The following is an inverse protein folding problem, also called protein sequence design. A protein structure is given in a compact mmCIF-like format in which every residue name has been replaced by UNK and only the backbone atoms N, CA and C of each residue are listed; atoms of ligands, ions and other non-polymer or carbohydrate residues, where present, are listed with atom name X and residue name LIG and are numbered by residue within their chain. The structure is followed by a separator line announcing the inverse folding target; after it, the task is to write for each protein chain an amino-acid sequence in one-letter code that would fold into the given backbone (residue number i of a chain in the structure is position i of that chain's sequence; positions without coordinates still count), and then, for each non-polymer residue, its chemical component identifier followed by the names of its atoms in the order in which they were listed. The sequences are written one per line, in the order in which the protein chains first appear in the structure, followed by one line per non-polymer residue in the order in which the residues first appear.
data_IF_112111606009
#
_entry.id   IF_112111606009
#
_cell.length_a   1.000
_cell.length_b   1.000
_cell.length_c   1.000
_cell.angle_alpha   90.00
_cell.angle_beta   90.00
_cell.angle_gamma   90.00
#
_symmetry.space_group_name_H-M   'P 1'
#
loop_
_entity.id
_entity.type
_entity.pdbx_description
1 polymer ?
#
# COMPACT_ATOMS: atom_id res chain seq x y z
N UNK A 1 18.05 15.56 14.33
CA UNK A 1 17.08 14.69 14.30
C UNK A 1 15.65 14.83 14.17
N UNK A 2 15.27 15.35 15.31
CA UNK A 2 13.99 15.72 14.90
C UNK A 2 12.84 16.42 14.03
N UNK A 3 13.93 16.88 13.20
CA UNK A 3 13.35 17.92 11.99
C UNK A 3 13.07 17.00 10.92
N UNK A 4 14.22 15.90 10.67
CA UNK A 4 14.18 15.54 9.62
C UNK A 4 13.18 14.37 9.56
N UNK A 5 12.77 14.09 10.68
CA UNK A 5 11.67 12.92 11.52
C UNK A 5 10.18 13.77 10.95
N UNK A 6 10.33 14.90 11.63
CA UNK A 6 8.82 15.87 10.97
C UNK A 6 8.49 15.98 9.64
N UNK A 7 9.92 16.32 8.76
CA UNK A 7 9.64 16.33 7.41
C UNK A 7 9.32 14.66 7.05
N UNK A 8 9.87 13.71 7.13
CA UNK A 8 9.39 12.84 6.85
C UNK A 8 8.11 11.99 6.89
N UNK A 9 7.86 12.45 8.27
CA UNK A 9 6.46 12.23 8.99
C UNK A 9 5.14 12.58 8.01
N UNK A 10 5.72 14.15 7.87
CA UNK A 10 4.72 14.78 6.81
C UNK A 10 4.54 14.47 5.41
N UNK A 11 5.79 14.17 4.78
CA UNK A 11 6.16 13.24 2.97
C UNK A 11 4.69 11.72 3.77
N UNK A 12 5.59 11.07 4.03
CA UNK A 12 4.75 9.58 4.47
C UNK A 12 3.61 9.41 4.48
N UNK A 13 2.97 10.73 4.81
CA UNK A 13 1.30 10.39 5.22
C UNK A 13 0.26 10.52 4.37
N UNK A 14 1.07 11.31 2.85
CA UNK A 14 0.46 11.64 2.00
C UNK A 14 -0.10 10.54 1.17
N UNK A 15 0.77 9.34 1.26
CA UNK A 15 0.46 7.93 0.38
C UNK A 15 -0.73 7.31 0.66
N UNK A 16 -0.70 7.19 2.09
CA UNK A 16 -1.84 6.67 2.76
C UNK A 16 -3.76 7.25 2.72
N UNK A 17 -3.26 8.81 2.89
CA UNK A 17 -4.26 9.60 2.67
C UNK A 17 -4.67 9.52 1.52
N UNK A 18 -4.32 9.88 0.57
CA UNK A 18 -4.66 9.56 -0.97
C UNK A 18 -5.28 8.45 -1.26
N UNK A 19 -5.24 7.23 -0.40
CA UNK A 19 -5.78 5.73 -0.39
C UNK A 19 -7.38 5.83 -0.20
N UNK A 20 -7.42 6.06 1.42
CA UNK A 20 -8.20 5.93 2.41
C UNK A 20 -9.10 6.96 2.40
N UNK A 21 -8.41 8.17 2.62
CA UNK A 21 -9.20 9.02 2.52
C UNK A 21 -10.72 9.66 1.71
N UNK A 22 -10.66 9.11 0.72
CA UNK A 22 -11.67 9.08 -0.71
C UNK A 22 -12.53 8.15 -0.46
N UNK A 23 -12.44 7.36 -0.05
CA UNK A 23 -12.70 5.96 -0.07
C UNK A 23 -14.21 6.39 0.19
N UNK A 24 -14.24 6.94 1.34
CA UNK A 24 -15.89 7.16 2.12
C UNK A 24 -17.17 8.01 1.02
N UNK A 25 -15.94 8.56 -0.04
CA UNK A 25 -16.97 9.61 -1.33
C UNK A 25 -17.11 8.17 -2.32
N UNK A 26 -16.69 7.48 -2.02
CA UNK A 26 -16.34 6.61 -3.42
C UNK A 26 -17.89 6.51 -4.26
N UNK A 27 -18.83 6.00 -3.16
CA UNK A 27 -20.21 5.95 -4.01
C UNK A 27 -20.88 7.53 -4.60
N UNK A 28 -20.59 8.47 -3.68
CA UNK A 28 -20.75 10.18 -4.15
C UNK A 28 -20.23 10.26 -5.49
N UNK A 29 -19.19 9.90 -5.69
CA UNK A 29 -18.28 10.20 -7.03
C UNK A 29 -18.50 9.41 -7.81
N UNK A 30 -19.01 8.45 -7.61
CA UNK A 30 -19.51 7.59 -8.78
C UNK A 30 -20.45 8.03 -9.36
N UNK A 31 -22.01 8.39 -8.80
CA UNK A 31 -22.96 8.74 -8.83
C UNK A 31 -22.42 10.18 -9.43
N UNK A 32 -21.85 11.49 -8.99
CA UNK A 32 -21.61 12.72 -9.21
C UNK A 32 -21.02 12.56 -11.00
N UNK A 33 -20.21 11.58 -11.17
CA UNK A 33 -19.05 11.52 -12.36
C UNK A 33 -19.88 10.54 -13.38
N UNK A 34 -21.36 10.24 -12.94
CA UNK A 34 -21.92 8.82 -13.55
C UNK A 34 -20.86 7.76 -14.14
N UNK A 35 -19.89 7.01 -13.23
CA UNK A 35 -18.89 6.61 -13.80
C UNK A 35 -19.51 4.84 -12.98
N UNK A 36 -19.20 3.90 -13.98
CA UNK A 36 -19.09 2.51 -13.28
C UNK A 36 -18.48 1.84 -12.18
N UNK A 37 -18.94 1.09 -11.78
CA UNK A 37 -17.50 0.17 -10.63
C UNK A 37 -15.83 0.09 -11.42
N UNK A 38 -16.40 -0.52 -12.31
CA UNK A 38 -15.28 -0.55 -13.35
C UNK A 38 -14.28 1.01 -13.84
N UNK A 39 -14.93 1.72 -13.61
CA UNK A 39 -14.32 3.22 -13.84
C UNK A 39 -14.06 3.50 -12.41
N UNK A 40 -14.40 3.02 -11.14
CA UNK A 40 -14.14 2.96 -9.76
C UNK A 40 -12.17 2.23 -9.55
N UNK A 41 -12.57 1.33 -10.43
CA UNK A 41 -11.39 0.53 -9.64
C UNK A 41 -10.04 0.92 -10.97
N UNK A 42 -11.06 1.15 -11.76
CA UNK A 42 -9.59 1.74 -12.81
C UNK A 42 -8.87 3.33 -12.27
N UNK A 43 -9.58 4.12 -11.76
CA UNK A 43 -9.03 5.71 -10.98
C UNK A 43 -8.14 5.03 -9.95
N UNK A 44 -9.06 4.05 -8.81
CA UNK A 44 -7.91 3.54 -7.85
C UNK A 44 -6.63 2.23 -7.98
N UNK A 45 -6.45 1.89 -9.85
CA UNK A 45 -5.32 1.88 -10.04
C UNK A 45 -4.72 2.64 -10.64
N UNK A 46 -5.03 3.28 -11.41
CA UNK A 46 -4.12 4.37 -11.67
C UNK A 46 -3.28 4.81 -11.04
N UNK A 47 -4.21 5.25 -9.59
CA UNK A 47 -3.36 6.11 -8.88
C UNK A 47 -2.29 5.35 -8.45
N UNK A 48 -2.23 3.87 -8.56
CA UNK A 48 -1.14 2.94 -8.01
C UNK A 48 -0.05 2.89 -8.86
N UNK A 49 -0.58 3.12 -10.12
CA UNK A 49 0.17 3.06 -11.49
C UNK A 49 1.33 3.86 -11.48
N UNK A 50 0.27 5.45 -11.40
CA UNK A 50 1.65 6.55 -11.07
C UNK A 50 2.40 6.29 -9.89
N UNK A 51 2.03 6.24 -8.45
CA UNK A 51 2.96 6.06 -7.54
C UNK A 51 4.06 4.77 -8.39
N UNK A 52 3.49 3.90 -8.67
CA UNK A 52 5.00 2.55 -8.77
C UNK A 52 5.87 3.26 -10.05
N UNK A 53 5.10 4.00 -10.97
CA UNK A 53 6.21 4.87 -11.86
C UNK A 53 7.14 5.38 -10.95
N UNK A 54 6.88 6.08 -9.96
CA UNK A 54 7.71 7.24 -9.46
C UNK A 54 9.04 6.55 -8.51
N UNK A 55 8.20 5.25 -7.89
CA UNK A 55 9.12 4.53 -7.10
C UNK A 55 10.30 4.02 -7.76
N UNK A 56 9.97 4.24 -9.00
CA UNK A 56 10.88 3.76 -10.22
C UNK A 56 11.91 4.42 -10.48
N UNK A 57 11.51 5.49 -10.83
CA UNK A 57 12.28 6.31 -11.41
C UNK A 57 12.75 7.43 -10.36
N UNK A 58 12.49 7.65 -9.34
CA UNK A 58 12.63 9.05 -8.44
C UNK A 58 13.61 8.49 -7.68
N UNK A 59 14.06 7.40 -7.51
CA UNK A 59 15.17 7.08 -6.45
C UNK A 59 17.25 7.86 -7.49
N UNK A 60 16.38 7.70 -9.13
CA UNK A 60 17.34 8.11 -10.19
C UNK A 60 17.04 9.82 -10.41
N UNK A 61 16.12 10.45 -10.11
CA UNK A 61 15.60 11.42 -10.21
C UNK A 61 16.53 12.13 -8.84
N UNK A 62 16.75 11.52 -8.00
CA UNK A 62 16.66 12.30 -6.62
C UNK A 62 18.63 12.41 -6.86
N UNK A 63 18.79 11.39 -6.88
CA UNK A 63 20.79 11.60 -7.39
C UNK A 63 21.16 12.43 -7.86
N UNK A 64 20.11 12.55 -9.40
CA UNK A 64 21.10 13.88 -10.24
C UNK A 64 20.21 15.03 -9.82
N UNK A 65 19.25 14.96 -9.39
CA UNK A 65 18.89 16.37 -8.93
C UNK A 65 18.87 16.51 -7.48
N UNK A 66 18.70 15.98 -6.73
CA UNK A 66 19.12 16.25 -5.00
C UNK A 66 17.48 15.62 -4.36
N UNK A 67 17.34 15.95 -2.94
CA UNK A 67 16.45 15.06 -2.36
C UNK A 67 15.26 15.98 -2.25
N UNK A 68 16.16 17.32 -1.90
CA UNK A 68 15.23 18.18 -1.47
C UNK A 68 14.17 18.69 -2.61
N UNK A 69 14.78 18.66 -4.29
CA UNK A 69 13.98 19.07 -5.08
C UNK A 69 12.54 17.85 -5.48
N UNK A 70 12.79 16.59 -5.34
CA UNK A 70 12.10 15.91 -5.59
C UNK A 70 11.00 15.88 -4.49
N UNK A 71 11.29 15.85 -3.38
CA UNK A 71 10.20 16.21 -2.36
C UNK A 71 9.09 17.76 -2.63
N UNK A 72 9.74 18.77 -2.84
CA UNK A 72 9.01 19.36 -3.25
C UNK A 72 8.01 19.50 -4.69
N UNK A 73 8.94 19.13 -5.68
CA UNK A 73 8.38 18.68 -6.84
C UNK A 73 6.87 17.88 -6.47
N UNK A 74 7.44 16.70 -6.02
CA UNK A 74 6.50 15.65 -5.53
C UNK A 74 5.37 16.44 -4.68
N UNK A 75 5.41 16.79 -3.82
CA UNK A 75 4.71 17.79 -2.95
C UNK A 75 3.53 18.70 -4.36
N UNK A 76 4.43 19.64 -4.90
CA UNK A 76 3.46 20.27 -5.57
C UNK A 76 2.50 19.91 -6.79
N UNK A 77 3.53 18.50 -6.99
CA UNK A 77 2.32 17.73 -8.58
C UNK A 77 1.54 16.89 -7.63
N UNK A 78 1.60 16.67 -6.31
CA UNK A 78 -0.04 15.87 -5.66
C UNK A 78 -0.94 17.21 -5.19
N UNK A 79 -0.37 18.18 -4.93
CA UNK A 79 -1.18 19.75 -4.51
C UNK A 79 -2.30 19.70 -5.82
N UNK A 80 -1.89 20.04 -6.88
CA UNK A 80 -1.99 20.08 -7.91
C UNK A 80 -3.16 19.38 -8.85
N UNK A 81 -2.77 17.47 -8.53
CA UNK A 81 -3.20 16.57 -9.02
C UNK A 81 -4.80 16.77 -8.33
N UNK A 82 -4.40 16.66 -6.77
CA UNK A 82 -5.87 16.74 -5.65
C UNK A 82 -6.61 17.99 -6.22
N UNK A 83 -6.21 18.75 -6.48
CA UNK A 83 -7.33 20.09 -7.21
C UNK A 83 -7.83 19.76 -8.57
N UNK A 84 -7.38 19.36 -9.26
CA UNK A 84 -7.56 18.46 -10.52
C UNK A 84 -8.68 17.38 -10.40
N UNK A 85 -8.56 16.50 -9.64
CA UNK A 85 -8.90 15.43 -9.44
C UNK A 85 -10.46 15.96 -8.69
N UNK A 86 -10.78 17.30 -7.93
CA UNK A 86 -11.65 17.32 -6.87
C UNK A 86 -12.56 18.32 -7.62
N UNK A 87 -11.95 19.12 -8.69
CA UNK A 87 -12.52 19.53 -9.61
C UNK A 87 -13.09 18.90 -11.02
N UNK A 88 -12.76 17.74 -11.11
CA UNK A 88 -13.23 16.85 -12.20
C UNK A 88 -14.86 16.63 -12.22
N UNK A 89 -15.04 17.57 -13.97
CA UNK A 89 -16.62 17.17 -14.20
C UNK A 89 -17.08 15.70 -14.97
N UNK A 90 -15.66 14.75 -15.45
CA UNK A 90 -15.66 13.87 -16.08
C UNK A 90 -14.67 12.62 -15.88
N UNK A 91 -15.13 10.99 -15.67
CA UNK A 91 -14.42 10.48 -15.67
C UNK A 91 -12.51 10.71 -15.91
N UNK A 92 -12.70 10.92 -17.20
CA UNK A 92 -11.01 11.00 -17.75
C UNK A 92 -10.32 11.86 -16.80
N UNK A 93 -10.94 13.24 -17.04
CA UNK A 93 -9.99 14.39 -15.88
C UNK A 93 -9.95 14.01 -14.28
N UNK A 94 -10.87 12.83 -13.84
CA UNK A 94 -10.33 12.10 -12.01
C UNK A 94 -9.32 11.57 -12.38
N UNK A 95 -9.54 10.74 -13.53
CA UNK A 95 -8.06 9.51 -13.82
C UNK A 95 -6.76 10.51 -14.15
N UNK A 96 -6.90 11.38 -14.93
CA UNK A 96 -5.87 11.92 -14.66
C UNK A 96 -5.23 12.82 -13.59
N UNK A 97 -6.25 13.43 -12.53
CA UNK A 97 -5.97 14.35 -11.29
C UNK A 97 -5.23 12.67 -10.06
N UNK A 98 -5.71 11.42 -10.63
CA UNK A 98 -5.52 10.51 -9.58
C UNK A 98 -4.41 9.70 -9.68
N UNK A 99 -3.68 9.74 -11.57
CA UNK A 99 -2.51 9.32 -12.11
C UNK A 99 -1.44 10.55 -11.46
N UNK A 100 -1.41 11.77 -11.67
CA UNK A 100 -0.28 12.85 -11.32
C UNK A 100 -0.62 12.56 -9.67
N UNK A 101 -1.28 12.57 -8.91
CA UNK A 101 -1.25 12.36 -7.56
C UNK A 101 -0.97 11.51 -6.84
N UNK A 102 -0.82 9.79 -7.39
CA UNK A 102 -0.11 8.92 -7.41
C UNK A 102 1.27 9.29 -7.53
N UNK A 103 1.93 9.82 -8.75
CA UNK A 103 3.01 9.99 -8.78
C UNK A 103 3.57 10.92 -7.49
N UNK A 104 2.84 11.76 -7.56
CA UNK A 104 3.16 13.08 -6.42
C UNK A 104 3.64 12.06 -4.98
N UNK A 105 2.49 11.05 -4.59
CA UNK A 105 2.78 10.31 -3.71
C UNK A 105 3.26 9.41 -3.70
N UNK A 106 3.95 8.86 -4.38
CA UNK A 106 5.12 8.20 -4.89
C UNK A 106 6.61 8.59 -4.92
N UNK A 107 6.71 9.50 -5.14
CA UNK A 107 7.75 10.66 -4.97
C UNK A 107 8.33 11.17 -3.72
N UNK A 108 7.12 11.28 -2.62
CA UNK A 108 7.63 11.64 -1.19
C UNK A 108 7.47 10.03 -0.37
N UNK A 109 6.73 9.57 -0.74
CA UNK A 109 6.53 7.79 -0.04
C UNK A 109 8.41 7.63 0.00
N UNK A 110 9.01 7.20 -1.32
CA UNK A 110 10.34 7.06 -1.99
C UNK A 110 11.15 8.14 -0.80
N UNK A 111 11.28 9.20 -1.13
CA UNK A 111 12.13 10.22 -0.54
C UNK A 111 11.90 9.87 0.66
N UNK A 112 10.77 9.42 1.71
CA UNK A 112 11.41 9.41 2.79
C UNK A 112 12.17 8.75 3.71
N UNK A 113 12.08 7.58 3.02
CA UNK A 113 13.09 6.29 3.37
C UNK A 113 14.57 6.73 2.83
N UNK A 114 14.55 7.59 1.77
CA UNK A 114 16.04 8.05 0.86
C UNK A 114 16.51 9.27 2.11
N UNK A 115 15.71 9.86 2.81
CA UNK A 115 16.19 11.16 3.26
C UNK A 115 16.60 10.40 4.69
N UNK A 116 16.07 9.36 5.69
CA UNK A 116 16.31 8.80 6.77
C UNK A 116 17.25 8.28 6.30
N UNK A 117 17.97 7.57 5.57
CA UNK A 117 19.11 6.71 5.38
C UNK A 117 20.45 7.38 4.76
N UNK A 118 19.83 8.79 4.54
CA UNK A 118 21.28 9.67 4.36
C UNK A 118 21.41 10.17 5.46
N UNK A 119 20.93 10.50 6.42
CA UNK A 119 20.83 11.26 7.65
C UNK A 119 20.79 10.27 8.90
N UNK A 120 20.87 9.45 9.09
CA UNK A 120 20.19 8.81 10.42
C UNK A 120 21.79 7.35 10.30
N UNK A 121 22.10 6.91 11.56
CA UNK A 121 23.26 5.66 11.45
C UNK A 121 22.21 4.62 11.93
N UNK A 122 22.56 3.50 11.62
CA UNK A 122 21.82 2.12 11.41
C UNK A 122 20.88 1.97 12.41
N UNK A 123 21.31 2.26 13.60
CA UNK A 123 20.39 2.03 14.69
C UNK A 123 19.04 3.13 14.93
N UNK A 124 19.53 4.38 14.64
CA UNK A 124 18.39 5.41 14.63
C UNK A 124 17.73 5.26 13.08
N UNK A 125 17.48 4.94 12.45
CA UNK A 125 17.41 4.37 10.86
C UNK A 125 16.23 3.38 11.45
N UNK A 126 16.73 2.15 12.32
CA UNK A 126 15.89 1.40 12.60
C UNK A 126 14.60 1.85 13.38
N UNK A 127 15.06 2.99 14.53
CA UNK A 127 13.95 3.17 15.32
C UNK A 127 12.84 4.64 14.23
N UNK A 128 13.66 5.19 13.45
CA UNK A 128 12.80 6.12 12.43
C UNK A 128 11.90 5.25 11.35
N UNK A 129 12.13 4.38 11.23
CA UNK A 129 11.46 3.62 10.31
C UNK A 129 10.15 2.63 10.95
N UNK A 130 10.69 2.10 12.27
CA UNK A 130 9.42 1.82 13.28
C UNK A 130 8.26 2.89 13.40
N UNK A 131 9.03 3.94 13.63
CA UNK A 131 8.11 5.50 13.90
C UNK A 131 7.25 5.34 12.57
N UNK A 132 7.90 6.00 11.11
CA UNK A 132 6.86 5.72 10.09
C UNK A 132 6.34 4.52 9.88
N UNK A 133 6.24 3.48 10.05
CA UNK A 133 5.22 2.23 10.40
C UNK A 133 4.59 2.07 10.88
N UNK A 134 4.48 2.94 12.19
CA UNK A 134 3.27 3.22 13.40
C UNK A 134 2.68 4.55 12.33
N UNK A 135 3.18 5.58 11.83
CA UNK A 135 2.24 6.34 11.51
C UNK A 135 1.52 5.95 10.23
N UNK A 136 2.05 5.29 9.50
CA UNK A 136 1.26 4.33 7.78
C UNK A 136 0.06 3.70 8.84
N UNK A 137 0.38 3.06 9.52
CA UNK A 137 -0.57 2.30 10.38
C UNK A 137 -1.39 2.88 10.97
N UNK A 138 -1.60 4.41 11.32
CA UNK A 138 -2.27 4.91 11.96
C UNK A 138 -3.69 6.04 10.95
N UNK A 139 -2.91 5.91 10.19
CA UNK A 139 -3.85 6.59 8.83
C UNK A 139 -5.02 6.03 8.47
N UNK A 140 -5.12 4.59 7.98
CA UNK A 140 -6.33 4.00 7.39
C UNK A 140 -6.99 4.23 9.08
N UNK A 141 -6.84 4.18 10.42
CA UNK A 141 -7.54 4.10 11.39
C UNK A 141 -8.32 5.51 11.49
N UNK A 142 -7.51 7.05 11.10
CA UNK A 142 -8.38 7.96 11.11
C UNK A 142 -8.83 8.64 9.58
N UNK A 143 -8.18 8.33 8.58
CA UNK A 143 -8.67 8.72 7.37
C UNK A 143 -10.22 8.53 6.70
N UNK A 144 -10.98 7.33 7.22
CA UNK A 144 -12.40 7.19 6.84
C UNK A 144 -12.79 8.37 8.19
N UNK A 145 -12.72 8.39 9.04
CA UNK A 145 -13.13 9.36 10.21
C UNK A 145 -13.48 10.55 9.62
N UNK A 146 -12.38 11.00 9.46
CA UNK A 146 -11.74 12.10 8.93
C UNK A 146 -12.66 12.37 7.38
N UNK A 147 -12.84 11.43 6.38
CA UNK A 147 -13.53 11.75 5.67
C UNK A 147 -14.95 11.54 5.64
N UNK A 148 -15.95 10.96 6.54
CA UNK A 148 -17.26 10.87 6.97
C UNK A 148 -17.20 12.55 7.55
N UNK A 149 -16.21 13.31 8.23
CA UNK A 149 -15.98 14.67 9.04
C UNK A 149 -16.57 15.58 7.75
N UNK A 150 -15.54 15.40 6.41
CA UNK A 150 -15.45 16.53 6.01
C UNK A 150 -16.86 16.48 5.03
N UNK A 151 -17.18 14.86 4.69
CA UNK A 151 -18.39 14.69 3.38
C UNK A 151 -19.62 14.98 4.59
N UNK A 152 -19.63 15.44 6.32
CA UNK A 152 -21.12 16.25 6.35
C UNK A 152 -20.98 17.39 6.17
N UNK A 153 -19.87 18.15 6.35
CA UNK A 153 -20.11 19.87 5.93
C UNK A 153 -19.65 20.34 4.35
N UNK A 154 -19.21 19.39 3.70
CA UNK A 154 -18.36 19.77 2.02
C UNK A 154 -19.40 18.34 1.20
N UNK A 155 -19.20 18.66 -0.17
CA UNK A 155 -19.30 17.60 -1.31
C UNK A 155 -17.82 16.63 -1.17
N UNK A 156 -17.87 15.74 -1.98
CA UNK A 156 -16.60 14.94 -1.92
C UNK A 156 -15.65 15.53 -2.29
N UNK A 157 -15.74 16.82 -3.50
CA UNK A 157 -14.65 17.79 -3.59
C UNK A 157 -14.50 17.81 -2.83
N UNK A 158 -14.42 18.51 -1.06
CA UNK A 158 -13.75 19.00 -0.15
C UNK A 158 -12.76 17.76 0.39
N UNK A 159 -12.77 16.87 0.49
CA UNK A 159 -11.90 15.78 0.33
C UNK A 159 -10.74 16.12 -0.40
N UNK A 160 -10.49 16.16 -1.33
CA UNK A 160 -9.42 16.28 -2.55
C UNK A 160 -9.14 18.06 -2.17
N UNK A 161 -9.67 18.66 -1.95
CA UNK A 161 -9.31 20.20 -1.60
C UNK A 161 -8.64 19.83 0.16
N UNK A 162 -8.72 19.12 1.20
CA UNK A 162 -8.06 18.44 2.46
C UNK A 162 -6.92 17.59 1.92
N UNK A 163 -7.15 16.66 1.28
CA UNK A 163 -5.91 16.30 0.86
C UNK A 163 -4.96 17.40 0.44
N UNK A 164 -5.29 18.00 -0.86
CA UNK A 164 -4.36 19.61 -1.02
C UNK A 164 -3.96 20.19 0.06
N UNK A 165 -4.66 20.86 0.67
CA UNK A 165 -4.00 21.75 1.81
C UNK A 165 -3.15 20.84 2.68
N UNK A 166 -3.62 19.66 2.66
CA UNK A 166 -2.15 19.07 3.93
C UNK A 166 -0.79 18.25 2.91
N UNK A 167 -1.10 18.39 1.46
CA UNK A 167 -0.04 18.40 0.97
C UNK A 167 0.67 19.88 0.79
N UNK A 168 0.17 20.82 0.40
CA UNK A 168 0.65 22.19 0.74
C UNK A 168 1.57 22.18 1.79
N UNK A 169 0.89 22.07 3.03
CA UNK A 169 1.26 22.08 4.76
C UNK A 169 2.41 21.14 4.25
N UNK A 170 2.92 20.30 4.03
CA UNK A 170 3.81 19.46 4.28
C UNK A 170 5.09 19.60 2.85
N UNK A 171 4.37 20.07 1.92
CA UNK A 171 5.77 20.90 1.15
C UNK A 171 5.95 22.05 1.39
N UNK A 172 5.16 23.47 2.13
CA UNK A 172 5.60 24.36 2.86
C UNK A 172 6.90 23.80 4.08
N UNK A 173 6.65 23.13 5.33
CA UNK A 173 7.53 22.96 6.23
C UNK A 173 8.76 21.87 5.49
N UNK A 174 8.26 21.27 4.20
CA UNK A 174 9.73 21.04 3.72
C UNK A 174 10.45 21.67 3.36
N UNK A 175 10.01 23.07 2.49
CA UNK A 175 10.31 23.94 1.77
C UNK A 175 11.39 24.81 2.87
N UNK A 176 10.58 24.58 3.79
CA UNK A 176 11.41 25.51 5.01
C UNK A 176 12.85 25.05 5.66
N UNK A 177 12.52 23.82 6.02
CA UNK A 177 12.94 23.16 7.05
C UNK A 177 13.82 21.99 6.39
N UNK A 178 13.54 21.42 5.24
CA UNK A 178 14.50 20.10 4.56
C UNK A 178 15.42 20.77 3.79
N UNK A 179 16.73 20.64 4.51
CA UNK A 179 17.80 20.64 3.96
C UNK A 179 18.52 19.57 2.40
N UNK A 180 19.08 19.53 1.97
CA UNK A 180 19.72 18.90 0.67
C UNK A 180 20.44 18.14 1.45
N UNK A 181 20.04 16.58 1.52
CA UNK A 181 20.37 15.32 2.04
C UNK A 181 21.79 14.34 0.90
N UNK A 182 21.54 14.81 -0.09
CA UNK A 182 22.38 14.30 -1.30
C UNK A 182 23.96 13.65 -0.48
N UNK A 183 24.14 12.83 -0.23
CA UNK A 183 25.72 12.39 -0.20
C UNK A 183 26.51 12.82 -1.39
N UNK A 184 27.63 12.99 -1.03
CA UNK A 184 28.75 13.45 -2.01
C UNK A 184 29.21 12.19 -2.78
N UNK A 185 28.73 12.32 -4.10
CA UNK A 185 29.08 11.25 -4.89
C UNK A 185 30.83 10.65 -4.40
N UNK A 186 30.79 9.39 -4.43
CA UNK A 186 31.93 8.47 -4.77
C UNK A 186 32.63 7.84 -5.48
N UNK A 187 33.07 8.54 -6.12
CA UNK A 187 33.54 7.31 -7.31
C UNK A 187 33.81 6.07 -6.87
N UNK A 188 33.56 4.89 -7.72
CA UNK A 188 33.74 3.66 -7.52
C UNK A 188 32.47 2.84 -6.68
N UNK A 189 31.84 3.09 -6.31
CA UNK A 189 30.59 1.83 -6.02
C UNK A 189 30.23 2.03 -7.02
N UNK A 190 31.21 0.37 -7.11
CA UNK A 190 30.41 -0.60 -8.43
C UNK A 190 29.21 -0.58 -8.54
N UNK A 191 28.31 -1.24 -9.57
CA UNK A 191 27.48 -1.62 -9.78
C UNK A 191 27.33 -2.57 -9.65
N UNK A 192 27.08 -3.52 -8.17
CA UNK A 192 26.65 -4.80 -8.13
C UNK A 192 25.53 -4.93 -8.97
N UNK A 193 25.87 -5.97 -9.79
CA UNK A 193 24.81 -6.39 -10.75
C UNK A 193 23.26 -6.50 -10.50
N UNK A 194 22.35 -5.52 -10.43
CA UNK A 194 21.63 -5.45 -9.27
C UNK A 194 20.30 -6.50 -10.09
N UNK A 195 20.65 -6.60 -11.37
CA UNK A 195 19.22 -7.38 -12.53
C UNK A 195 19.56 -8.82 -12.40
N UNK A 196 20.94 -9.45 -11.01
CA UNK A 196 20.89 -10.84 -10.90
C UNK A 196 20.35 -11.32 -9.88
N UNK A 197 19.50 -10.15 -8.77
CA UNK A 197 18.36 -10.85 -8.14
C UNK A 197 17.29 -10.84 -8.76
N UNK A 198 16.81 -10.67 -9.74
CA UNK A 198 15.51 -10.80 -10.97
C UNK A 198 15.28 -12.00 -11.49
N UNK A 199 17.01 -12.48 -11.76
CA UNK A 199 16.86 -14.22 -12.15
C UNK A 199 16.80 -15.29 -10.80
N UNK A 200 16.75 -14.75 -9.32
CA UNK A 200 17.06 -15.69 -8.47
C UNK A 200 15.29 -16.31 -8.74
N UNK A 201 15.07 -17.28 -8.61
CA UNK A 201 13.85 -18.05 -8.48
C UNK A 201 13.55 -17.86 -7.08
N UNK A 202 14.11 -17.85 -5.90
CA UNK A 202 13.83 -17.84 -4.50
C UNK A 202 13.12 -16.32 -4.39
N UNK A 203 13.98 -15.24 -5.32
CA UNK A 203 13.59 -13.86 -4.62
C UNK A 203 12.19 -13.94 -5.46
N UNK A 204 11.78 -14.78 -6.77
CA UNK A 204 10.57 -13.83 -7.75
C UNK A 204 9.77 -14.80 -6.96
N UNK A 205 9.97 -16.04 -6.39
CA UNK A 205 8.96 -16.98 -5.47
C UNK A 205 8.35 -15.85 -4.43
N UNK A 206 9.33 -15.39 -3.48
CA UNK A 206 9.29 -14.49 -2.41
C UNK A 206 8.42 -13.03 -2.72
N UNK A 207 8.65 -12.67 -3.52
CA UNK A 207 8.59 -11.32 -3.85
C UNK A 207 6.81 -11.47 -4.75
N UNK A 208 6.37 -12.68 -5.42
CA UNK A 208 5.21 -13.08 -5.63
C UNK A 208 4.21 -12.82 -4.25
N UNK A 209 4.97 -13.91 -3.43
CA UNK A 209 4.08 -14.19 -1.99
C UNK A 209 3.70 -12.32 -1.20
N UNK A 210 4.64 -11.81 -1.82
CA UNK A 210 4.70 -10.26 -0.61
C UNK A 210 3.78 -9.58 -1.72
N UNK A 211 3.06 -9.53 -3.16
CA UNK A 211 2.51 -9.07 -4.03
C UNK A 211 1.13 -9.40 -3.63
N UNK A 212 1.43 -10.99 -3.53
CA UNK A 212 -0.28 -11.25 -3.38
C UNK A 212 -1.26 -10.82 -2.11
N UNK A 213 0.04 -10.79 -0.79
CA UNK A 213 -0.50 -10.19 0.29
C UNK A 213 -0.54 -9.18 0.14
N UNK A 214 -0.13 -7.91 -0.29
CA UNK A 214 -0.78 -6.75 -0.46
C UNK A 214 -1.75 -6.14 -1.56
N UNK A 215 -1.60 -7.11 -2.56
CA UNK A 215 -2.99 -7.35 -3.50
C UNK A 215 -4.37 -7.47 -2.58
N UNK A 216 -3.95 -8.39 -1.97
CA UNK A 216 -5.34 -8.67 -0.87
C UNK A 216 -6.00 -7.79 -0.25
N UNK A 217 -4.95 -7.00 0.61
CA UNK A 217 -5.81 -5.90 1.27
C UNK A 217 -6.07 -4.72 0.69
N UNK A 218 -4.90 -4.61 -0.53
CA UNK A 218 -5.48 -3.13 -1.59
C UNK A 218 -6.95 -3.30 -1.87
N UNK A 219 -7.32 -4.54 -2.62
CA UNK A 219 -8.61 -4.97 -3.29
C UNK A 219 -8.93 -4.62 -2.37
N UNK A 220 -9.58 -5.38 -1.04
CA UNK A 220 -9.74 -5.45 0.33
C UNK A 220 -10.14 -3.74 0.60
N UNK A 221 -9.51 -2.81 0.72
CA UNK A 221 -9.42 -1.29 0.70
C UNK A 221 -10.12 -0.61 -0.84
N UNK A 222 -10.14 -1.40 -1.74
CA UNK A 222 -10.87 -0.90 -2.67
C UNK A 222 -12.39 -1.20 -3.22
N UNK A 223 -12.59 -2.39 -2.25
CA UNK A 223 -13.84 -3.06 -3.09
C UNK A 223 -14.76 -2.67 -1.53
N UNK A 224 -14.67 -2.80 -0.36
CA UNK A 224 -14.77 -1.98 0.79
C UNK A 224 -16.18 -1.34 0.75
N UNK A 225 -15.95 -0.01 -0.18
CA UNK A 225 -16.78 0.84 -0.25
C UNK A 225 -17.87 0.37 -0.70
N UNK A 226 -18.08 -0.58 -1.92
CA UNK A 226 -18.82 -1.05 -2.77
C UNK A 226 -19.84 -1.85 -2.04
N UNK A 227 -19.14 -3.03 -1.43
CA UNK A 227 -19.51 -4.13 -0.65
C UNK A 227 -20.64 -3.29 0.33
N UNK A 228 -20.10 -2.47 1.43
CA UNK A 228 -20.39 -2.13 2.77
C UNK A 228 -21.82 -0.95 2.37
N UNK A 229 -21.45 -0.06 1.31
CA UNK A 229 -22.52 1.31 1.07
C UNK A 229 -23.38 0.90 0.08
N UNK A 230 -22.62 0.35 -1.15
CA UNK A 230 -24.01 0.20 -2.34
C UNK A 230 -24.57 -1.24 -2.27
N UNK A 231 -24.10 -2.10 -1.49
CA UNK A 231 -24.50 -3.60 -2.23
C UNK A 231 -25.29 -3.74 -0.39
N UNK A 232 -24.83 -3.33 1.07
CA UNK A 232 -25.16 -3.51 2.08
C UNK A 232 -26.22 -2.45 2.67
N UNK A 233 -26.23 -1.32 1.54
CA UNK A 233 -26.65 0.33 2.25
C UNK A 233 -26.33 0.92 3.43
N UNK A 234 -24.82 0.32 3.81
CA UNK A 234 -24.32 1.26 5.38
C UNK A 234 -24.60 2.65 4.52
N UNK A 235 -24.65 3.45 5.81
CA UNK A 235 -24.34 4.84 5.57
C UNK A 235 -22.99 5.43 5.39
N UNK A 236 -22.50 6.47 5.37
CA UNK A 236 -21.06 6.49 5.20
C UNK A 236 -20.38 6.89 6.82
N UNK A 237 -21.42 7.28 7.72
CA UNK A 237 -20.88 7.16 8.87
C UNK A 237 -21.03 5.70 9.22
N UNK A 238 -22.00 4.53 9.28
CA UNK A 238 -21.36 3.02 9.67
C UNK A 238 -20.21 2.58 8.32
N UNK A 239 -19.81 3.10 8.12
CA UNK A 239 -18.86 2.50 6.69
C UNK A 239 -17.81 3.04 7.71
N UNK A 240 -17.33 4.42 7.78
CA UNK A 240 -16.18 4.93 8.63
C UNK A 240 -16.09 4.29 10.10
N UNK A 241 -16.86 3.99 10.77
CA UNK A 241 -16.94 3.02 12.03
C UNK A 241 -16.39 1.39 11.70
N UNK A 242 -16.67 0.86 10.69
CA UNK A 242 -16.71 -0.43 10.14
C UNK A 242 -14.71 -0.40 10.02
N UNK A 243 -14.59 0.80 9.11
CA UNK A 243 -13.43 0.34 8.49
C UNK A 243 -11.80 0.80 9.94
N UNK A 244 -12.73 2.24 10.73
CA UNK A 244 -11.56 2.53 11.81
C UNK A 244 -11.82 0.86 12.84
N UNK A 245 -12.25 0.04 12.68
CA UNK A 245 -12.74 -1.05 13.87
C UNK A 245 -11.51 -1.98 12.97
N UNK A 246 -11.84 -2.14 11.39
CA UNK A 246 -11.00 -3.36 10.84
C UNK A 246 -9.49 -2.62 10.89
N UNK A 247 -9.14 -1.23 10.57
CA UNK A 247 -7.81 -0.88 10.85
C UNK A 247 -7.49 -0.97 12.69
N UNK A 248 -8.29 -1.19 13.45
CA UNK A 248 -7.93 -0.84 15.18
C UNK A 248 -7.28 -2.84 15.26
N UNK A 249 -8.11 -3.61 14.11
CA UNK A 249 -7.72 -5.13 14.45
C UNK A 249 -6.52 -5.24 13.61
N UNK A 250 -6.09 -4.73 12.56
CA UNK A 250 -4.91 -4.27 11.99
C UNK A 250 -3.73 -4.56 12.80
N UNK A 251 -4.11 -3.61 13.48
CA UNK A 251 -2.98 -2.56 13.92
C UNK A 251 -2.38 -3.20 15.27
N UNK A 252 -3.80 -3.75 16.15
CA UNK A 252 -3.75 -4.59 17.04
C UNK A 252 -2.90 -6.03 16.83
N UNK A 253 -3.19 -6.49 15.61
CA UNK A 253 -2.48 -7.51 14.98
C UNK A 253 -0.82 -7.23 14.71
N UNK A 254 -0.78 -6.17 13.81
CA UNK A 254 0.44 -5.72 13.53
C UNK A 254 1.40 -5.69 15.28
N UNK A 255 0.97 -4.94 16.19
CA UNK A 255 1.77 -4.99 17.41
C UNK A 255 1.95 -6.48 18.40
N UNK A 256 0.82 -7.40 18.32
CA UNK A 256 1.23 -8.88 18.69
C UNK A 256 1.97 -9.69 17.68
N UNK A 257 2.34 -8.80 16.24
CA UNK A 257 3.19 -9.91 15.32
C UNK A 257 4.60 -10.45 15.65
N UNK A 258 4.75 -9.27 16.70
CA UNK A 258 6.44 -9.89 16.75
C UNK A 258 6.19 -10.71 18.28
N UNK A 259 5.66 -10.66 19.77
CA UNK A 259 5.55 -11.62 20.32
C UNK A 259 5.12 -13.17 20.00
N UNK A 260 4.25 -13.16 18.68
CA UNK A 260 3.72 -14.65 18.27
C UNK A 260 5.31 -15.05 17.32
N UNK A 261 5.71 -14.01 16.70
CA UNK A 261 7.27 -14.52 16.08
C UNK A 261 8.20 -15.43 16.82
N UNK A 262 8.15 -14.35 18.87
CA UNK A 262 9.04 -15.29 19.40
C UNK A 262 8.43 -16.69 19.78
N UNK A 263 7.13 -16.78 19.71
CA UNK A 263 6.45 -17.83 20.53
C UNK A 263 6.27 -19.10 19.40
N UNK A 264 6.19 -18.64 18.15
CA UNK A 264 5.73 -19.61 17.04
C UNK A 264 6.96 -19.67 16.48
N UNK A 265 7.96 -18.86 16.31
CA UNK A 265 8.85 -18.65 14.63
C UNK A 265 8.02 -18.35 13.16
N UNK A 266 9.13 -18.06 12.60
CA UNK A 266 8.33 -17.06 11.18
C UNK A 266 7.61 -18.18 10.79
N UNK A 267 8.00 -19.53 10.44
CA UNK A 267 7.25 -20.13 9.19
C UNK A 267 5.46 -20.95 10.16
N UNK A 268 5.23 -20.69 11.52
CA UNK A 268 3.97 -20.61 11.89
C UNK A 268 3.23 -19.57 11.66
N UNK A 269 4.03 -18.59 12.07
CA UNK A 269 3.13 -17.38 12.12
C UNK A 269 2.92 -17.01 10.18
N UNK A 270 3.68 -17.04 9.07
CA UNK A 270 3.38 -17.09 8.15
C UNK A 270 1.99 -18.09 7.84
N UNK A 271 1.97 -19.34 8.53
CA UNK A 271 0.89 -20.62 7.67
C UNK A 271 -0.52 -19.46 9.08
N UNK A 272 -0.29 -19.15 10.28
CA UNK A 272 -1.44 -18.63 10.59
C UNK A 272 -2.07 -17.42 9.81
N UNK A 273 -1.24 -16.64 9.18
CA UNK A 273 -1.65 -15.70 7.88
C UNK A 273 -2.10 -15.66 6.85
N UNK A 274 -2.14 -17.34 6.22
CA UNK A 274 -3.14 -17.91 5.28
C UNK A 274 -3.71 -18.53 5.90
N UNK A 275 -3.72 -19.37 6.74
CA UNK A 275 -5.22 -19.73 7.49
C UNK A 275 -6.35 -18.79 8.01
N UNK A 276 -5.81 -17.35 8.19
CA UNK A 276 -7.12 -16.68 8.33
C UNK A 276 -7.37 -15.86 6.45
N UNK A 277 -6.37 -15.96 5.61
CA UNK A 277 -7.14 -15.78 4.82
C UNK A 277 -7.68 -17.09 4.46
N UNK A 278 -7.53 -17.73 3.92
CA UNK A 278 -8.87 -18.96 4.28
C UNK A 278 -10.04 -19.09 4.97
N UNK A 279 -10.14 -19.11 6.34
CA UNK A 279 -10.89 -18.64 7.31
C UNK A 279 -12.29 -17.36 6.19
N UNK A 280 -11.45 -16.24 5.90
CA UNK A 280 -11.80 -15.17 5.45
C UNK A 280 -12.50 -15.25 3.96
N UNK A 281 -11.74 -16.29 3.13
CA UNK A 281 -12.98 -16.72 1.98
C UNK A 281 -13.94 -17.65 2.45
N UNK A 282 -13.77 -18.96 3.56
CA UNK A 282 -15.10 -19.17 3.55
C UNK A 282 -15.62 -18.30 4.56
N UNK A 283 -15.63 -17.19 5.42
CA UNK A 283 -16.85 -16.14 6.08
C UNK A 283 -17.41 -15.29 4.59
N UNK A 284 -16.61 -14.91 3.65
CA UNK A 284 -17.13 -14.51 2.83
C UNK A 284 -18.12 -15.44 1.84
N UNK A 285 -17.74 -16.46 1.64
CA UNK A 285 -18.22 -17.37 0.96
C UNK A 285 -20.18 -17.57 1.27
N UNK A 286 -19.70 -17.87 2.82
CA UNK A 286 -20.88 -18.02 3.49
C UNK A 286 -21.74 -16.67 3.71
N UNK A 287 -21.10 -15.39 3.39
CA UNK A 287 -21.77 -14.52 3.36
C UNK A 287 -22.67 -14.41 2.24
N UNK A 288 -22.32 -14.72 1.07
CA UNK A 288 -22.47 -14.98 -0.43
C UNK A 288 -24.09 -15.75 -0.47
N UNK A 289 -24.03 -16.93 -0.07
CA UNK A 289 -24.32 -17.95 -0.09
C UNK A 289 -25.62 -17.75 0.57
N UNK A 290 -25.71 -16.93 1.94
CA UNK A 290 -26.91 -16.78 2.79
C UNK A 290 -27.65 -15.52 2.51
N UNK A 291 -27.58 -14.74 1.06
CA UNK A 291 -27.81 -13.85 0.41
C UNK A 291 -27.74 -12.51 1.25
N UNK A 292 -26.22 -12.20 2.04
CA UNK A 292 -25.33 -11.11 2.30
C UNK A 292 -25.69 -10.83 3.76
N UNK A 293 -25.23 -12.46 4.48
CA UNK A 293 -25.43 -12.29 6.01
C UNK A 293 -24.09 -11.13 6.35
N UNK A 294 -24.52 -9.88 7.41
CA UNK A 294 -23.17 -9.23 7.80
C UNK A 294 -22.34 -10.20 8.96
N UNK A 295 -23.27 -10.72 9.43
CA UNK A 295 -22.25 -11.28 10.74
C UNK A 295 -21.13 -12.46 10.27
N UNK A 296 -21.60 -12.63 8.48
CA UNK A 296 -20.05 -13.85 8.16
C UNK A 296 -19.07 -12.56 7.42
N UNK A 297 -20.10 -11.54 6.87
CA UNK A 297 -19.37 -10.13 5.94
C UNK A 297 -18.00 -9.60 7.38
N UNK A 298 -18.29 -9.45 7.89
CA UNK A 298 -17.57 -8.51 8.68
C UNK A 298 -16.40 -9.09 9.71
N UNK A 299 -16.49 -10.44 10.21
CA UNK A 299 -15.57 -11.84 10.42
C UNK A 299 -14.60 -11.80 9.34
N UNK A 300 -14.99 -11.78 8.17
CA UNK A 300 -14.55 -12.06 7.01
C UNK A 300 -13.33 -10.95 6.51
N UNK A 301 -13.80 -9.95 6.86
CA UNK A 301 -13.20 -8.48 6.46
C UNK A 301 -11.88 -8.39 7.83
N UNK A 302 -12.18 -8.86 8.90
CA UNK A 302 -11.38 -8.63 10.07
C UNK A 302 -10.18 -9.74 9.91
N UNK A 303 -10.21 -10.88 9.02
CA UNK A 303 -9.55 -12.08 9.09
C UNK A 303 -8.58 -11.62 7.88
N UNK A 304 -9.40 -10.84 6.86
CA UNK A 304 -8.26 -10.06 5.90
C UNK A 304 -7.67 -9.19 6.50
N UNK A 305 -7.54 -8.37 7.20
CA UNK A 305 -6.72 -7.79 8.15
C UNK A 305 -5.82 -8.36 8.78
N UNK A 306 -6.30 -9.37 9.78
CA UNK A 306 -5.05 -10.17 10.60
C UNK A 306 -3.82 -11.16 9.78
N UNK A 307 -4.81 -11.60 8.70
CA UNK A 307 -3.84 -12.13 7.55
C UNK A 307 -2.83 -11.25 6.84
N UNK A 308 -3.39 -10.37 6.69
CA UNK A 308 -2.28 -9.25 6.13
C UNK A 308 -1.13 -8.76 6.84
N UNK A 309 -1.57 -8.43 8.17
CA UNK A 309 -0.99 -7.49 9.23
C UNK A 309 -0.07 -8.62 9.74
N UNK A 310 -0.63 -10.23 10.26
CA UNK A 310 0.57 -10.87 10.75
C UNK A 310 1.61 -11.49 9.56
N UNK A 311 1.26 -11.81 8.28
CA UNK A 311 2.03 -12.47 7.87
C UNK A 311 2.93 -11.52 6.45
N UNK A 312 2.48 -9.91 6.52
CA UNK A 312 3.46 -9.50 5.55
C UNK A 312 4.51 -8.82 5.87
N UNK A 313 4.93 -8.94 7.01
CA UNK A 313 6.19 -8.65 7.63
C UNK A 313 7.18 -9.50 7.68
N UNK A 314 6.36 -10.49 7.43
CA UNK A 314 7.15 -12.30 7.41
C UNK A 314 7.78 -12.08 6.47
N UNK A 315 6.89 -12.01 5.93
CA UNK A 315 6.71 -12.75 4.28
C UNK A 315 7.93 -11.74 3.32
N UNK A 316 7.89 -10.29 3.54
CA UNK A 316 9.02 -9.67 3.09
C UNK A 316 10.12 -9.35 3.67
N UNK A 317 10.85 -9.69 5.09
CA UNK A 317 11.97 -10.39 5.81
C UNK A 317 12.47 -11.41 5.18
N UNK A 318 11.99 -12.59 4.83
CA UNK A 318 12.73 -13.67 4.39
C UNK A 318 12.56 -13.10 2.62
N UNK A 319 12.21 -12.02 1.93
CA UNK A 319 12.17 -12.09 0.81
C UNK A 319 13.72 -11.38 0.51
N UNK A 320 14.15 -10.68 1.40
CA UNK A 320 14.48 -9.71 2.11
C UNK A 320 16.00 -10.42 2.43
N UNK A 321 15.80 -11.90 3.03
CA UNK A 321 16.72 -12.61 3.65
C UNK A 321 18.01 -12.85 2.57
N UNK A 322 18.93 -12.90 2.16
CA UNK A 322 19.91 -13.37 1.35
C UNK A 322 20.30 -12.21 0.12
N UNK A 323 19.34 -10.99 0.54
CA UNK A 323 20.38 -9.81 -0.32
C UNK A 323 20.86 -8.55 -0.01
N UNK A 324 21.52 -9.08 1.37
CA UNK A 324 22.63 -8.46 2.08
C UNK A 324 23.11 -7.22 1.32
N UNK A 325 23.62 -7.12 0.51
CA UNK A 325 24.87 -6.36 -0.45
C UNK A 325 23.24 -5.74 -1.00
N UNK A 326 22.50 -5.94 -1.41
CA UNK A 326 21.83 -4.85 -2.33
C UNK A 326 20.02 -4.76 -1.92
N UNK A 327 19.99 -4.55 -0.48
CA UNK A 327 18.91 -4.55 0.10
C UNK A 327 18.06 -3.58 -0.61
N UNK A 328 18.71 -2.26 -0.75
CA UNK A 328 17.66 -0.96 -1.39
C UNK A 328 17.39 -1.32 -2.82
N UNK A 329 17.88 -2.15 -3.35
CA UNK A 329 17.41 -2.18 -4.82
C UNK A 329 16.49 -3.34 -4.34
N UNK A 330 16.58 -4.52 -3.71
CA UNK A 330 15.57 -5.45 -3.52
C UNK A 330 14.53 -4.94 -3.06
N UNK A 331 14.55 -3.92 -1.97
CA UNK A 331 13.28 -3.59 -1.46
C UNK A 331 12.42 -2.75 -2.54
N UNK A 332 13.11 -2.04 -3.35
CA UNK A 332 12.52 -1.34 -4.60
C UNK A 332 11.78 -2.31 -5.36
N UNK A 333 12.13 -3.08 -5.76
CA UNK A 333 11.78 -3.95 -6.58
C UNK A 333 10.28 -4.33 -5.91
N UNK A 334 10.52 -4.83 -4.79
CA UNK A 334 9.66 -6.03 -3.94
C UNK A 334 8.44 -4.57 -3.80
N UNK A 335 8.49 -3.24 -3.90
CA UNK A 335 7.68 -2.11 -3.58
C UNK A 335 6.59 -2.32 -5.10
N UNK A 336 7.15 -1.88 -5.81
CA UNK A 336 7.18 -1.61 -7.05
C UNK A 336 6.27 -2.92 -8.25
N UNK A 337 7.17 -4.04 -7.73
CA UNK A 337 6.34 -5.68 -7.92
C UNK A 337 4.68 -5.43 -7.17
N UNK A 338 4.53 -4.66 -5.50
CA UNK A 338 3.64 -5.41 -5.16
C UNK A 338 2.40 -4.16 -5.69
N UNK A 339 2.99 -2.99 -5.85
CA UNK A 339 2.15 -1.79 -6.19
C UNK A 339 1.60 -2.09 -7.59
N UNK A 340 2.38 -2.48 -8.58
CA UNK A 340 2.06 -2.30 -9.87
C UNK A 340 1.19 -3.79 -9.95
N UNK A 341 1.44 -4.87 -9.29
CA UNK A 341 0.92 -6.42 -9.81
C UNK A 341 -0.59 -5.98 -8.86
N UNK A 342 -0.58 -5.18 -7.94
CA UNK A 342 -1.82 -4.76 -7.39
C UNK A 342 -2.69 -3.95 -8.33
N UNK A 343 -2.23 -2.74 -8.14
CA UNK A 343 -2.70 -1.66 -9.63
C UNK A 343 -3.06 -3.16 -11.02
N UNK A 344 -2.58 -3.35 -11.38
CA UNK A 344 -2.86 -4.28 -13.01
C UNK A 344 -4.11 -5.20 -12.32
N UNK A 345 -3.78 -6.43 -10.95
CA UNK A 345 -5.41 -6.95 -10.21
C UNK A 345 -6.33 -6.36 -10.24
N UNK A 346 -6.28 -5.44 -9.67
CA UNK A 346 -7.73 -4.20 -9.21
C UNK A 346 -8.37 -4.25 -11.08
N UNK A 347 -7.69 -3.37 -11.59
CA UNK A 347 -7.95 -2.84 -12.99
C UNK A 347 -8.53 -4.20 -13.96
N UNK A 348 -7.88 -5.90 -14.05
CA UNK A 348 -8.16 -6.12 -14.96
C UNK A 348 -9.75 -7.20 -14.48
N UNK A 349 -9.57 -7.78 -13.25
CA UNK A 349 -10.65 -8.06 -12.88
C UNK A 349 -11.77 -6.80 -12.85
N UNK A 350 -11.67 -5.73 -12.45
CA UNK A 350 -12.60 -4.94 -13.19
C UNK A 350 -13.09 -4.67 -14.11
N UNK A 351 -12.46 -4.57 -15.09
CA UNK A 351 -12.77 -4.97 -16.49
C UNK A 351 -13.44 -6.23 -17.11
N UNK A 352 -12.77 -6.96 -16.28
CA UNK A 352 -13.40 -8.31 -16.47
C UNK A 352 -15.24 -8.60 -16.38
N UNK A 353 -15.36 -7.42 -15.46
CA UNK A 353 -16.75 -6.97 -14.91
C UNK A 353 -17.20 -8.48 -13.44
N UNK A 354 -15.89 -8.45 -12.47
CA UNK A 354 -16.30 -9.19 -11.36
C UNK A 354 -16.64 -8.31 -10.16
N UNK A 355 -17.39 -8.82 -9.85
CA UNK A 355 -18.35 -8.18 -8.57
C UNK A 355 -17.55 -7.62 -7.73
N UNK A 356 -17.34 -6.83 -6.21
CA UNK A 356 -16.11 -6.46 -5.38
C UNK A 356 -15.98 -7.67 -4.50
N UNK A 357 -17.23 -8.65 -4.40
CA UNK A 357 -17.08 -10.01 -3.54
C UNK A 357 -16.02 -10.37 -4.11
N UNK A 358 -16.31 -11.24 -5.23
CA UNK A 358 -15.40 -11.96 -5.79
C UNK A 358 -14.22 -11.56 -6.20
N UNK A 359 -13.48 -10.15 -6.66
CA UNK A 359 -12.88 -9.74 -6.38
C UNK A 359 -11.59 -10.03 -5.44
N UNK A 360 -12.42 -9.82 -4.50
CA UNK A 360 -11.93 -9.88 -3.05
C UNK A 360 -11.33 -11.60 -2.72
N UNK A 361 -11.98 -12.38 -3.23
CA UNK A 361 -12.43 -13.84 -2.71
C UNK A 361 -11.17 -14.20 -3.48
N UNK A 362 -11.20 -13.83 -4.75
CA UNK A 362 -9.67 -14.32 -5.74
C UNK A 362 -8.51 -13.90 -5.48
N UNK A 363 -9.02 -12.71 -4.78
CA UNK A 363 -7.41 -12.27 -4.11
C UNK A 363 -6.36 -12.66 -3.20
N UNK A 364 -7.57 -13.60 -2.18
CA UNK A 364 -7.68 -14.46 -1.21
C UNK A 364 -6.83 -15.69 -1.63
N UNK A 365 -7.40 -16.48 -2.63
CA UNK A 365 -7.19 -17.26 -3.00
C UNK A 365 -5.67 -17.64 -4.21
N UNK A 366 -5.18 -16.43 -4.48
CA UNK A 366 -4.50 -15.90 -5.12
C UNK A 366 -3.23 -15.82 -4.43
N UNK A 367 -3.15 -15.32 -3.11
CA UNK A 367 -2.20 -15.37 -1.75
C UNK A 367 -2.54 -16.59 -1.17
N UNK A 368 -3.35 -17.70 -0.89
CA UNK A 368 -2.91 -18.94 -0.74
C UNK A 368 -2.54 -19.93 -1.60
N UNK A 369 -2.62 -19.67 -2.96
CA UNK A 369 -1.87 -20.12 -3.98
C UNK A 369 -0.28 -20.10 -3.81
N UNK A 370 0.25 -18.73 -3.75
CA UNK A 370 1.18 -18.08 -3.76
C UNK A 370 2.12 -18.81 -3.10
N UNK A 371 1.43 -18.59 -1.62
CA UNK A 371 1.54 -19.50 0.07
C UNK A 371 2.15 -20.90 -0.45
N UNK A 372 1.29 -21.71 -0.85
CA UNK A 372 1.57 -23.15 -1.57
C UNK A 372 2.67 -23.57 -2.33
N UNK A 373 2.79 -22.54 -3.40
CA UNK A 373 3.88 -22.84 -4.25
C UNK A 373 5.28 -21.98 -3.18
N UNK A 374 5.19 -21.25 -2.83
CA UNK A 374 6.48 -21.17 -1.52
C UNK A 374 6.56 -22.31 -0.91
N UNK A 375 5.49 -22.82 -0.03
CA UNK A 375 6.07 -24.05 0.64
C UNK A 375 6.59 -25.25 -0.44
N UNK A 376 5.62 -25.49 -1.41
CA UNK A 376 6.35 -26.36 -2.29
C UNK A 376 7.73 -26.29 -3.12
N UNK A 377 7.72 -25.19 -3.53
CA UNK A 377 8.97 -25.01 -4.81
C UNK A 377 10.04 -24.71 -3.75
N UNK A 378 9.71 -24.30 -3.03
CA UNK A 378 11.49 -23.27 -1.86
C UNK A 378 12.42 -24.63 -1.58
N UNK A 379 11.82 -25.51 -0.83
CA UNK A 379 12.67 -26.86 -0.73
C UNK A 379 13.58 -27.48 -1.60
N UNK A 380 12.46 -27.62 -2.91
CA UNK A 380 12.90 -28.20 -4.21
C UNK A 380 14.18 -27.26 -4.95
N UNK A 381 13.86 -26.09 -4.84
CA UNK A 381 15.05 -25.02 -5.28
C UNK A 381 16.23 -25.53 -4.79
N UNK A 382 16.27 -25.05 -3.62
CA UNK A 382 17.32 -25.56 -2.48
C UNK A 382 17.83 -26.56 -2.38
N UNK A 383 17.21 -28.09 -2.77
CA UNK A 383 18.45 -28.92 -3.38
C UNK A 383 19.12 -29.12 -4.59
N UNK A 384 18.53 -28.16 -5.45
CA UNK A 384 18.60 -27.94 -6.93
C UNK A 384 20.01 -27.44 -6.91
N UNK A 385 19.76 -26.55 -6.43
CA UNK A 385 21.41 -25.52 -6.05
C UNK A 385 22.30 -25.98 -5.18
N UNK A 386 22.45 -26.95 -4.00
CA UNK A 386 22.90 -27.63 -3.24
C UNK A 386 24.01 -29.12 -4.59
N UNK A 387 23.07 -29.47 -5.07
CA UNK A 387 23.15 -30.04 -6.46
C UNK A 387 23.77 -29.86 -7.35
N UNK A 388 24.07 -28.77 -7.56
CA UNK A 388 24.83 -27.81 -8.64
C UNK A 388 25.98 -27.53 -8.63
N UNK A 389 26.29 -27.24 -7.14
CA UNK A 389 27.78 -26.58 -6.27
C UNK A 389 28.99 -27.93 -5.37
N UNK A 390 27.91 -29.48 -5.90
CA UNK A 390 28.80 -30.50 -5.71
C UNK A 390 29.06 -31.28 -7.00
#
# INVERSE_FOLDING_TARGET
MPVFLLCTFLMIILYPIGIDLYLVAVPKIADALQASEAQIHTAFSIYLFGMAATVLLGGMIADRYGRRWVVLGGALIFVLASLVAGHAEGITQFYLGRFWQGIGAGALYIMTFTVLRDVLSQERLAMALSMINGVICVIPVLAPVLGYLILSHFDWRGIFVAMALVAAVSGLVNLLLLKETRPARQPGSGAAQPFALLRSPRFMLLSLLTSASVTSILVYVSVSPLILMKEFGFTTEQYSIVMMVMAGVSMSTSFLTPLLLRWLGKQKVLAVSHLSYLLAVCSLLGSWQTGGDIHLLLPGFALVCVGFSCGFGVAMGEALDGCQHNVAFASAVLCIMQISLSGLYIWLLGQLGFTPSEMLICALLLALLSYLAVKGLLPWLALREARSQG
#
